data_IF_539067928108
#
_entry.id   IF_539067928108
#
_cell.length_a   1.000
_cell.length_b   1.000
_cell.length_c   1.000
_cell.angle_alpha   90.00
_cell.angle_beta   90.00
_cell.angle_gamma   90.00
#
_symmetry.space_group_name_H-M   'P 1'
#
loop_
_entity.id
_entity.type
_entity.pdbx_description
1 polymer ?
#
# COMPACT_ATOMS: atom_id res chain seq x y z
N UNK A 1 27.57 46.05 -32.96
CA UNK A 1 27.41 44.70 -33.31
C UNK A 1 27.21 44.13 -31.84
N UNK A 2 26.21 43.55 -31.78
CA UNK A 2 25.17 43.38 -30.71
C UNK A 2 25.43 41.91 -30.87
N UNK A 3 25.72 40.52 -29.91
CA UNK A 3 25.48 39.05 -29.86
C UNK A 3 24.47 38.65 -28.76
N UNK A 4 23.68 38.27 -29.25
CA UNK A 4 22.26 38.07 -29.24
C UNK A 4 22.42 36.60 -28.43
N UNK A 5 23.01 36.47 -26.84
CA UNK A 5 23.09 34.98 -26.26
C UNK A 5 21.46 35.00 -25.88
N UNK A 6 21.48 33.61 -26.92
CA UNK A 6 19.99 32.55 -26.85
C UNK A 6 20.37 31.28 -25.87
N UNK A 7 20.34 32.02 -24.63
CA UNK A 7 19.75 31.38 -23.77
C UNK A 7 18.67 29.91 -24.13
N UNK A 8 19.30 29.05 -24.66
CA UNK A 8 18.57 27.97 -24.53
C UNK A 8 18.60 26.98 -23.33
N UNK A 9 16.83 27.41 -22.51
CA UNK A 9 16.51 27.32 -21.59
C UNK A 9 16.46 25.46 -21.88
N UNK A 10 17.50 24.70 -21.70
CA UNK A 10 16.88 23.18 -21.59
C UNK A 10 16.39 23.12 -20.07
N UNK A 11 14.71 22.84 -20.50
CA UNK A 11 13.62 21.89 -20.10
C UNK A 11 14.49 20.35 -19.75
N UNK A 12 15.26 20.73 -18.63
CA UNK A 12 15.31 19.05 -18.17
C UNK A 12 13.60 18.69 -18.03
N UNK A 13 12.80 18.09 -18.43
CA UNK A 13 11.46 17.40 -17.84
C UNK A 13 12.79 16.23 -17.28
N UNK A 14 12.36 16.59 -15.67
CA UNK A 14 13.30 15.53 -14.89
C UNK A 14 11.87 14.91 -14.99
N UNK A 15 12.38 13.33 -15.81
CA UNK A 15 11.46 12.23 -15.73
C UNK A 15 11.24 11.88 -14.47
N UNK A 16 10.37 12.08 -13.43
CA UNK A 16 9.74 12.00 -12.11
C UNK A 16 9.45 10.54 -12.21
N UNK A 17 10.03 9.29 -12.23
CA UNK A 17 9.53 7.92 -12.09
C UNK A 17 8.67 7.88 -10.67
N UNK A 18 7.35 8.51 -11.22
CA UNK A 18 6.50 8.89 -10.78
C UNK A 18 6.08 7.16 -9.74
N UNK A 19 5.28 7.32 -8.47
CA UNK A 19 4.75 5.76 -7.89
C UNK A 19 3.87 5.60 -8.82
N UNK A 20 3.67 4.14 -9.33
CA UNK A 20 2.56 3.72 -9.88
C UNK A 20 1.47 3.48 -8.50
N UNK A 21 2.28 3.11 -7.15
CA UNK A 21 1.18 2.83 -6.26
C UNK A 21 1.36 3.31 -4.81
N UNK A 22 0.86 3.56 -3.88
CA UNK A 22 0.41 3.95 -2.66
C UNK A 22 -0.74 3.79 -1.73
N UNK A 23 -0.49 3.41 -0.65
CA UNK A 23 -1.65 2.86 -0.02
C UNK A 23 -2.26 4.14 0.49
N UNK A 24 -3.88 4.26 0.78
CA UNK A 24 -4.72 5.32 0.99
C UNK A 24 -4.46 6.28 2.42
N UNK A 25 -3.51 7.36 2.33
CA UNK A 25 -3.37 8.28 3.24
C UNK A 25 -5.23 7.48 4.15
N UNK A 26 -5.95 7.56 4.00
CA UNK A 26 -7.54 7.38 4.52
C UNK A 26 -8.15 6.32 4.75
N UNK A 27 -7.53 5.45 4.23
CA UNK A 27 -8.02 4.11 4.65
C UNK A 27 -7.44 3.17 5.72
N UNK A 28 -7.87 2.05 6.16
CA UNK A 28 -7.23 1.77 7.21
C UNK A 28 -5.84 0.92 7.44
N UNK A 29 -5.45 1.12 6.04
CA UNK A 29 -3.90 0.95 6.38
C UNK A 29 -2.86 2.25 5.62
N UNK A 30 -3.01 3.08 6.32
CA UNK A 30 -2.22 4.31 5.64
C UNK A 30 -0.86 3.76 5.30
N UNK A 31 -0.09 4.94 4.52
CA UNK A 31 1.28 4.43 4.26
C UNK A 31 2.39 4.44 5.05
N UNK A 32 3.47 3.97 5.17
CA UNK A 32 4.43 4.17 6.26
C UNK A 32 5.10 5.47 5.45
N UNK A 33 5.24 5.10 4.43
CA UNK A 33 6.08 7.00 3.76
C UNK A 33 4.99 7.64 2.61
N UNK A 34 5.20 8.53 2.01
CA UNK A 34 4.50 8.83 1.11
C UNK A 34 5.48 9.23 -0.33
N UNK A 35 6.37 8.80 -0.23
CA UNK A 35 7.85 8.70 -1.18
C UNK A 35 7.75 7.12 -1.67
N UNK A 36 7.68 7.58 -3.30
CA UNK A 36 7.79 6.06 -4.54
C UNK A 36 8.98 5.32 -3.64
N UNK A 37 8.54 4.03 -3.30
CA UNK A 37 9.59 2.95 -3.19
C UNK A 37 9.41 1.71 -4.80
N UNK A 38 10.59 1.79 -5.10
CA UNK A 38 11.01 1.15 -6.07
C UNK A 38 11.87 -0.19 -5.83
N UNK A 39 11.77 -1.38 -6.52
CA UNK A 39 12.63 -2.28 -6.77
C UNK A 39 13.91 -2.66 -5.77
N UNK A 40 14.50 -1.44 -6.01
CA UNK A 40 15.77 -0.73 -5.34
C UNK A 40 15.66 -0.91 -3.97
N UNK A 41 14.60 0.17 -3.72
CA UNK A 41 13.81 -0.03 -2.17
C UNK A 41 13.23 -1.31 -1.04
N UNK A 42 13.03 -2.02 -1.84
CA UNK A 42 12.17 -3.03 -1.41
C UNK A 42 13.04 -3.59 -0.18
N UNK A 43 11.94 -4.30 0.94
CA UNK A 43 10.31 -4.08 0.88
C UNK A 43 9.33 -2.94 0.73
N UNK A 44 9.97 -2.10 1.72
CA UNK A 44 8.96 -1.15 1.97
C UNK A 44 9.81 0.22 2.38
N UNK A 45 10.73 0.42 1.14
CA UNK A 45 11.39 1.25 1.72
C UNK A 45 12.66 1.80 2.64
N UNK A 46 13.83 2.59 2.31
CA UNK A 46 14.55 2.96 3.62
C UNK A 46 13.67 4.15 4.29
N UNK A 47 13.54 3.87 5.43
CA UNK A 47 13.19 5.07 6.25
C UNK A 47 12.57 4.08 8.15
N UNK A 48 12.15 5.58 8.63
CA UNK A 48 11.68 4.63 10.51
C UNK A 48 10.23 4.23 10.00
N UNK A 49 10.06 3.08 10.61
CA UNK A 49 8.28 2.66 10.65
C UNK A 49 7.03 3.63 11.30
N UNK A 50 6.55 3.98 10.54
CA UNK A 50 5.64 4.98 11.42
C UNK A 50 4.36 4.03 12.38
N UNK A 51 3.83 4.66 13.31
CA UNK A 51 3.10 4.13 14.27
C UNK A 51 2.10 3.00 13.57
N UNK A 52 2.13 2.25 14.11
CA UNK A 52 0.60 0.92 13.54
C UNK A 52 -0.22 1.31 14.16
N UNK A 53 -1.28 1.54 12.81
CA UNK A 53 -2.52 0.81 13.20
C UNK A 53 -3.22 -0.23 13.45
N UNK A 54 -3.96 -0.03 14.53
CA UNK A 54 -4.73 -1.12 15.34
C UNK A 54 -5.92 -1.67 14.20
N UNK A 55 -5.76 -2.61 13.77
CA UNK A 55 -6.36 -4.19 13.32
C UNK A 55 -6.95 -5.37 14.12
N UNK A 56 -8.44 -5.73 13.61
CA UNK A 56 -8.88 -6.65 14.24
C UNK A 56 -8.48 -7.84 13.33
N UNK A 57 -7.47 -8.95 14.20
CA UNK A 57 -6.94 -10.56 13.58
C UNK A 57 -8.21 -11.39 13.45
N UNK A 58 -8.09 -11.89 12.01
CA UNK A 58 -9.14 -12.99 11.65
C UNK A 58 -10.22 -12.27 10.48
N UNK A 59 -10.58 -10.91 10.58
CA UNK A 59 -11.76 -9.85 9.87
C UNK A 59 -11.58 -10.28 8.59
N UNK A 60 -12.68 -9.75 7.82
CA UNK A 60 -12.31 -9.10 6.75
C UNK A 60 -12.64 -7.23 6.88
N UNK A 61 -11.17 -6.92 6.42
CA UNK A 61 -10.67 -5.61 5.81
C UNK A 61 -10.96 -5.13 4.65
N UNK A 62 -11.49 -3.66 4.56
CA UNK A 62 -11.40 -2.98 2.97
C UNK A 62 -9.68 -2.32 3.11
N UNK A 63 -8.86 -3.20 2.58
CA UNK A 63 -8.07 -1.69 2.05
C UNK A 63 -7.68 -1.23 0.40
N UNK A 64 -7.67 -0.22 0.81
CA UNK A 64 -7.56 0.93 -0.36
C UNK A 64 -6.38 1.74 -0.42
N UNK A 65 -5.93 1.51 -1.90
CA UNK A 65 -4.89 1.92 -2.67
C UNK A 65 -5.22 3.48 -3.30
N UNK A 66 -3.78 4.11 -3.98
CA UNK A 66 -3.89 4.90 -5.01
C UNK A 66 -2.91 4.57 -6.23
N UNK A 67 -3.41 4.59 -7.72
CA UNK A 67 -2.61 4.06 -8.69
C UNK A 67 -2.63 5.94 -9.10
N UNK A 68 -1.60 5.87 -9.09
CA UNK A 68 -1.28 7.30 -10.02
C UNK A 68 -0.93 7.43 -11.52
N UNK A 69 -0.60 6.61 -11.67
CA UNK A 69 -0.48 5.87 -13.36
C UNK A 69 -0.96 4.76 -14.05
N UNK A 70 -2.15 4.43 -13.96
CA UNK A 70 -2.85 3.27 -14.65
C UNK A 70 -1.78 2.57 -15.30
N UNK A 71 -1.67 1.33 -15.31
CA UNK A 71 -0.86 0.36 -16.45
C UNK A 71 -1.00 -1.02 -15.83
N UNK A 72 -0.97 -1.72 -17.15
CA UNK A 72 -0.95 -3.15 -17.17
C UNK A 72 -0.10 -3.60 -15.88
N UNK A 73 -0.78 -4.99 -15.81
CA UNK A 73 -0.06 -5.79 -14.96
C UNK A 73 -1.04 -6.38 -13.71
N UNK A 74 -0.71 -6.37 -12.21
CA UNK A 74 -1.29 -7.05 -11.24
C UNK A 74 -0.75 -6.52 -10.18
N UNK A 75 -1.49 -6.07 -8.74
CA UNK A 75 -1.50 -5.92 -7.71
C UNK A 75 -0.91 -6.92 -6.45
N UNK A 76 0.18 -7.04 -6.15
CA UNK A 76 0.20 -8.21 -5.11
C UNK A 76 -0.18 -7.62 -3.16
N UNK A 77 -0.56 -8.05 -2.77
CA UNK A 77 -0.90 -7.77 -1.49
C UNK A 77 -0.22 -8.73 -0.33
N UNK A 78 0.73 -8.32 0.24
CA UNK A 78 1.24 -9.51 1.25
C UNK A 78 1.27 -8.73 2.74
N UNK A 79 1.20 -10.04 4.07
CA UNK A 79 1.67 -9.74 5.06
C UNK A 79 2.83 -10.04 5.42
N UNK A 80 3.30 -9.72 6.38
CA UNK A 80 4.28 -9.81 7.44
C UNK A 80 4.15 -9.13 8.55
N UNK A 81 4.27 -10.80 9.34
CA UNK A 81 4.06 -10.53 10.75
C UNK A 81 4.86 -9.81 11.90
N UNK A 82 6.07 -9.49 11.46
CA UNK A 82 7.18 -8.63 11.93
C UNK A 82 8.09 -8.44 10.96
N UNK A 83 8.91 -7.41 11.19
CA UNK A 83 10.31 -7.01 10.98
C UNK A 83 10.22 -7.29 9.43
N UNK A 84 9.12 -7.06 8.46
CA UNK A 84 9.25 -6.76 6.93
C UNK A 84 9.69 -7.96 6.28
N UNK A 85 10.01 -9.14 7.28
CA UNK A 85 9.72 -10.61 6.82
C UNK A 85 9.01 -11.56 6.52
N UNK A 86 9.17 -12.91 6.22
CA UNK A 86 8.05 -14.18 6.37
C UNK A 86 6.54 -13.52 5.43
N UNK A 87 6.91 -12.78 4.22
CA UNK A 87 5.89 -12.41 3.84
C UNK A 87 4.95 -13.63 3.45
N UNK A 88 3.50 -13.46 3.99
CA UNK A 88 2.49 -13.98 3.31
C UNK A 88 1.51 -13.44 1.95
N UNK A 89 1.08 -14.07 1.44
CA UNK A 89 0.71 -13.65 0.04
C UNK A 89 -0.90 -13.67 0.63
N UNK A 90 -1.54 -12.21 0.82
CA UNK A 90 -3.01 -12.29 0.72
C UNK A 90 -3.53 -12.20 0.17
N UNK A 91 -3.75 -11.43 -1.18
CA UNK A 91 -4.29 -11.15 -2.66
C UNK A 91 -3.93 -10.98 -3.44
N UNK A 92 -3.49 -11.04 -4.93
CA UNK A 92 -3.52 -11.09 -5.96
C UNK A 92 -4.12 -10.52 -6.81
N UNK A 93 -4.22 -9.43 -7.62
CA UNK A 93 -5.14 -9.03 -8.48
C UNK A 93 -4.76 -8.06 -10.00
N UNK A 94 -5.53 -8.74 -11.07
CA UNK A 94 -5.27 -8.43 -12.08
C UNK A 94 -5.16 -6.84 -12.50
N UNK A 95 -4.68 -5.91 -12.76
CA UNK A 95 -5.00 -4.68 -13.48
C UNK A 95 -4.66 -4.72 -14.74
N UNK A 96 -5.86 -4.38 -15.59
CA UNK A 96 -5.89 -4.44 -17.33
C UNK A 96 -6.75 -3.20 -17.25
N UNK A 97 -5.80 -2.11 -18.06
CA UNK A 97 -6.00 -0.89 -18.42
C UNK A 97 -6.52 -0.89 -19.92
N UNK A 98 -7.60 -0.58 -19.91
CA UNK A 98 -8.05 -0.14 -21.08
C UNK A 98 -7.69 1.05 -21.77
N UNK A 99 -6.28 1.33 -22.31
CA UNK A 99 -6.31 2.79 -23.36
C UNK A 99 -5.69 3.02 -22.47
N UNK A 100 -4.35 4.28 -22.61
CA UNK A 100 -4.13 5.41 -21.81
C UNK A 100 -4.77 6.14 -20.74
N UNK A 101 -4.92 5.89 -19.69
CA UNK A 101 -5.42 6.75 -18.78
C UNK A 101 -4.28 7.58 -17.87
N UNK A 102 -4.53 8.61 -17.70
CA UNK A 102 -3.12 9.61 -16.55
C UNK A 102 -3.61 9.78 -15.46
N UNK A 103 -5.17 9.31 -15.14
CA UNK A 103 -5.96 9.83 -14.11
C UNK A 103 -5.77 9.16 -13.15
N UNK A 104 -5.59 9.58 -11.74
CA UNK A 104 -5.30 8.85 -10.65
C UNK A 104 -6.71 7.96 -10.46
N UNK A 105 -6.47 6.57 -10.01
CA UNK A 105 -7.18 5.29 -9.99
C UNK A 105 -7.43 5.01 -8.57
N UNK A 106 -8.26 5.07 -7.68
CA UNK A 106 -8.52 4.46 -6.29
C UNK A 106 -9.36 3.28 -7.09
N UNK A 107 -8.79 2.49 -5.98
CA UNK A 107 -8.96 0.67 -5.76
C UNK A 107 -8.66 0.76 -4.71
N UNK A 108 -10.24 -0.36 -4.53
CA UNK A 108 -10.63 -1.14 -2.83
C UNK A 108 -10.76 -2.59 -3.43
N UNK A 109 -10.39 -3.03 -2.12
CA UNK A 109 -10.38 -5.05 -1.75
C UNK A 109 -10.53 -5.13 -0.46
N UNK A 110 -11.59 -6.09 -0.53
CA UNK A 110 -11.82 -6.64 1.08
C UNK A 110 -11.27 -7.66 1.38
N UNK A 111 -10.61 -8.14 1.86
CA UNK A 111 -9.46 -9.36 2.42
C UNK A 111 -9.50 -9.60 4.10
N UNK A 112 -9.53 -10.49 3.70
CA UNK A 112 -9.36 -11.66 5.13
C UNK A 112 -7.69 -11.49 5.93
N UNK A 113 -8.14 -10.94 7.13
CA UNK A 113 -6.41 -10.44 7.65
C UNK A 113 -6.47 -11.69 8.46
N UNK A 114 -4.89 -12.57 8.74
CA UNK A 114 -4.05 -13.62 9.43
C UNK A 114 -4.82 -13.44 10.83
N UNK A 115 -5.09 -14.80 11.15
CA UNK A 115 -5.79 -14.81 12.73
C UNK A 115 -4.37 -14.74 13.62
N UNK A 116 -3.61 -13.68 13.29
CA UNK A 116 -2.63 -13.74 14.36
C UNK A 116 -2.57 -12.67 15.15
N UNK A 117 -2.09 -12.54 16.63
CA UNK A 117 -1.44 -11.12 17.03
C UNK A 117 -0.30 -10.41 16.83
N UNK A 118 0.09 -9.59 16.47
CA UNK A 118 0.99 -8.85 16.37
C UNK A 118 1.31 -6.79 16.47
N UNK A 119 2.62 -7.01 16.71
CA UNK A 119 2.59 -5.30 17.65
C UNK A 119 2.85 -4.72 16.63
N UNK A 120 3.80 -5.05 15.48
CA UNK A 120 4.80 -4.14 14.13
C UNK A 120 4.59 -5.25 13.02
N UNK A 121 3.55 -5.33 12.68
CA UNK A 121 3.70 -6.22 11.66
C UNK A 121 3.18 -4.98 10.46
N UNK A 122 3.04 -5.33 8.98
CA UNK A 122 3.55 -4.89 7.89
C UNK A 122 2.43 -5.29 6.85
N UNK A 123 1.47 -4.58 6.21
CA UNK A 123 0.82 -5.08 4.85
C UNK A 123 1.32 -4.17 3.40
N UNK A 124 2.40 -4.94 2.60
CA UNK A 124 2.76 -4.28 1.68
C UNK A 124 1.81 -4.91 0.49
N UNK A 125 1.62 -3.82 -0.17
CA UNK A 125 1.14 -3.76 -2.01
C UNK A 125 2.79 -3.50 -2.72
N UNK A 126 2.37 -4.32 -3.89
CA UNK A 126 3.54 -4.37 -4.87
C UNK A 126 2.53 -4.18 -6.08
N UNK A 127 2.60 -3.44 -6.87
CA UNK A 127 2.52 -3.23 -8.49
C UNK A 127 3.52 -3.88 -8.81
N UNK A 128 3.47 -4.73 -9.93
CA UNK A 128 3.91 -5.05 -10.97
C UNK A 128 2.97 -4.75 -12.30
N UNK A 129 4.23 -3.87 -13.11
CA UNK A 129 3.84 -3.30 -14.05
C UNK A 129 4.67 -4.39 -15.56
N UNK A 130 3.77 -4.42 -16.02
CA UNK A 130 4.06 -5.95 -17.37
C UNK A 130 3.74 -4.94 -18.86
N UNK A 131 5.50 -4.93 -19.33
CA UNK A 131 4.96 -4.18 -20.87
C UNK A 131 6.97 -4.24 -21.53
N UNK A 132 7.02 -3.13 -21.89
CA UNK A 132 8.23 -3.37 -22.24
C UNK A 132 9.40 -3.32 -21.67
N UNK A 133 9.33 -3.06 -20.44
CA UNK A 133 9.96 -3.02 -19.47
C UNK A 133 8.99 -3.41 -18.10
N UNK A 134 9.86 -4.25 -17.78
CA UNK A 134 9.00 -4.55 -15.85
C UNK A 134 9.16 -4.29 -15.23
N UNK A 135 8.39 -3.51 -14.41
CA UNK A 135 8.71 -2.49 -13.38
C UNK A 135 7.64 -2.67 -12.38
N UNK A 136 8.82 -2.59 -10.83
CA UNK A 136 7.85 -2.95 -9.32
C UNK A 136 7.66 -1.58 -8.43
N UNK A 137 6.71 -1.56 -8.03
CA UNK A 137 6.58 -0.11 -7.26
C UNK A 137 6.02 -0.91 -5.89
N UNK A 138 6.52 -0.41 -4.57
CA UNK A 138 6.10 -1.03 -3.63
C UNK A 138 5.31 0.07 -2.62
N UNK A 139 4.73 0.14 -1.59
CA UNK A 139 3.68 0.72 -0.33
C UNK A 139 4.14 -0.49 0.91
N UNK A 140 4.40 0.58 1.70
CA UNK A 140 3.85 -0.32 3.10
C UNK A 140 3.00 0.24 4.05
N UNK A 141 2.27 -0.63 4.93
CA UNK A 141 1.31 -0.04 5.89
C UNK A 141 1.84 -0.66 7.15
N UNK A 142 1.97 -0.12 8.29
CA UNK A 142 2.73 -0.50 9.42
C UNK A 142 0.71 -0.53 10.28
N UNK A 143 0.96 -1.62 11.01
CA UNK A 143 -0.49 -2.23 11.85
C UNK A 143 -0.15 -3.42 12.79
N UNK A 144 -0.83 -3.19 13.73
CA UNK A 144 -1.13 -4.15 14.62
C UNK A 144 -2.65 -4.92 14.86
N UNK A 145 -2.20 -6.31 14.97
CA UNK A 145 -3.04 -7.43 14.69
C UNK A 145 -4.02 -7.29 16.62
N UNK A 146 -5.04 -6.66 16.62
CA UNK A 146 -5.24 -7.84 17.76
C UNK A 146 -6.56 -8.65 18.14
N UNK A 147 -7.04 -9.42 19.28
CA UNK A 147 -7.81 -10.18 18.74
C UNK A 147 -9.32 -9.04 18.48
N UNK A 148 -10.22 -9.59 17.55
CA UNK A 148 -11.64 -9.13 17.60
C UNK A 148 -12.42 -8.95 19.20
N UNK A 149 -12.84 -7.88 19.00
CA UNK A 149 -13.51 -7.98 20.76
C UNK A 149 -14.62 -8.69 20.03
N UNK A 150 -14.42 -9.11 21.45
CA UNK A 150 -15.56 -10.06 21.76
C UNK A 150 -16.87 -9.52 22.65
N UNK A 151 -17.59 -9.40 21.36
CA UNK A 151 -18.97 -8.98 21.95
C UNK A 151 -19.43 -10.26 22.70
N UNK A 152 -18.91 -10.23 23.93
CA UNK A 152 -19.32 -10.96 24.88
C UNK A 152 -19.43 -10.09 26.21
N UNK A 153 -20.66 -9.48 26.32
CA UNK A 153 -21.32 -8.93 27.09
C UNK A 153 -21.87 -9.92 27.82
N UNK A 154 -21.25 -10.39 29.20
CA UNK A 154 -21.41 -11.26 29.70
C UNK A 154 -22.87 -10.16 30.36
N UNK A 155 -24.18 -10.83 30.06
CA UNK A 155 -25.70 -10.70 30.89
C UNK A 155 -25.45 -11.19 31.78
N UNK A 156 -24.95 -10.61 32.67
CA UNK A 156 -24.95 -10.73 34.04
C UNK A 156 -26.69 -10.97 34.86
N UNK A 157 -26.90 -12.32 34.75
CA UNK A 157 -28.26 -12.24 34.67
C UNK A 157 -28.67 -11.78 36.86
N UNK A 158 -28.95 -10.74 36.91
CA UNK A 158 -28.66 -10.00 38.21
C UNK A 158 -30.55 -11.01 38.61
N UNK A 159 -30.22 -11.57 39.36
CA UNK A 159 -31.87 -11.90 40.16
C UNK A 159 -32.09 -10.81 40.45
N UNK A 160 -33.76 -10.75 40.72
CA UNK A 160 -34.14 -10.04 41.58
C UNK A 160 -35.71 -11.08 42.32
N UNK A 161 -35.97 -11.38 43.24
CA UNK A 161 -36.79 -12.02 43.93
C UNK A 161 -38.36 -10.98 43.87
#
# INVERSE_FOLDING_TARGET
MSKLIVILCSLLLSEGLFANVLWSSKGSTPPRHRNITTESDAPCGSGEKATPVQLYSGTNTELEWEEFIPQNGYFEIYFSPANDENWILLKKINNNVMGESTDLKVHKVNIKLPDVSCDNCTIQIIQTVTGTVDAKYYSCADISLKGAPNNNTVKTESCAN
#
